data_IF_913611794141
#
_entry.id   IF_913611794141
#
_cell.length_a   1.000
_cell.length_b   1.000
_cell.length_c   1.000
_cell.angle_alpha   90.00
_cell.angle_beta   90.00
_cell.angle_gamma   90.00
#
_symmetry.space_group_name_H-M   'P 1'
#
loop_
_entity.id
_entity.type
_entity.pdbx_description
1 polymer ?
#
# COMPACT_ATOMS: atom_id res chain seq x y z
N UNK A 1 14.89 25.14 10.33
CA UNK A 1 15.52 24.42 9.76
C UNK A 1 14.27 23.36 8.77
N UNK A 2 14.54 22.81 7.71
CA UNK A 2 13.12 22.52 7.29
C UNK A 2 13.59 20.76 6.97
N UNK A 3 12.86 19.59 7.64
CA UNK A 3 12.86 18.57 7.60
C UNK A 3 12.00 17.87 6.44
N UNK A 4 12.24 16.48 6.57
CA UNK A 4 11.08 15.50 6.10
C UNK A 4 10.92 14.35 6.24
N UNK A 5 9.77 14.32 7.39
CA UNK A 5 9.91 12.85 7.87
C UNK A 5 8.97 11.84 7.37
N UNK A 6 9.74 10.61 6.98
CA UNK A 6 9.32 9.47 6.25
C UNK A 6 8.89 8.33 7.13
N UNK A 7 7.88 8.03 6.87
CA UNK A 7 6.80 6.77 7.23
C UNK A 7 7.15 6.03 6.62
N UNK A 8 7.79 4.61 7.15
CA UNK A 8 8.25 3.44 6.60
C UNK A 8 7.45 1.95 7.16
N UNK A 9 6.22 1.80 6.90
CA UNK A 9 5.41 0.94 7.53
C UNK A 9 5.73 -0.68 6.94
N UNK A 10 6.73 -1.16 7.54
CA UNK A 10 7.25 -2.77 6.75
C UNK A 10 6.48 -3.84 7.29
N UNK A 11 6.92 -5.01 7.44
CA UNK A 11 6.11 -6.28 7.83
C UNK A 11 6.06 -6.77 8.74
N UNK A 12 7.30 -6.20 9.46
CA UNK A 12 7.76 -6.77 10.87
C UNK A 12 7.90 -5.32 11.79
N UNK A 13 8.31 -4.44 11.04
CA UNK A 13 8.08 -2.89 12.10
C UNK A 13 7.75 -1.83 10.89
N UNK A 14 7.01 -0.64 12.36
CA UNK A 14 7.24 0.42 11.48
C UNK A 14 8.63 1.04 11.83
N UNK A 15 9.03 2.39 11.00
CA UNK A 15 9.96 3.14 11.45
C UNK A 15 9.42 4.51 10.39
N UNK A 16 9.99 5.74 11.46
CA UNK A 16 9.81 7.03 10.85
C UNK A 16 11.32 7.23 11.16
N UNK A 17 11.57 8.34 10.00
CA UNK A 17 13.32 8.70 9.67
C UNK A 17 13.52 9.87 9.08
N UNK A 18 14.14 11.11 10.00
CA UNK A 18 14.30 12.24 9.93
C UNK A 18 15.18 12.48 8.45
N UNK A 19 14.94 13.07 7.85
CA UNK A 19 16.08 14.09 7.10
C UNK A 19 16.30 15.08 6.58
N UNK A 20 17.39 15.65 6.95
CA UNK A 20 17.70 17.28 6.93
C UNK A 20 17.68 17.82 5.45
N UNK A 21 17.64 19.41 5.23
CA UNK A 21 17.71 19.93 4.18
C UNK A 21 18.53 19.32 3.16
N UNK A 22 19.41 18.52 2.94
CA UNK A 22 20.25 18.03 2.48
C UNK A 22 20.14 16.38 1.79
N UNK A 23 18.70 15.86 2.62
CA UNK A 23 18.61 14.59 2.48
C UNK A 23 19.28 13.43 3.15
N UNK A 24 20.17 14.10 4.44
CA UNK A 24 20.72 13.16 5.10
C UNK A 24 20.08 12.60 6.56
N UNK A 25 20.13 11.12 6.48
CA UNK A 25 19.34 11.13 7.59
C UNK A 25 19.54 11.24 9.04
N UNK A 26 18.98 12.17 9.86
CA UNK A 26 19.72 12.79 11.03
C UNK A 26 18.87 12.01 12.25
N UNK A 27 17.53 11.62 12.17
CA UNK A 27 16.81 10.36 13.41
C UNK A 27 16.07 9.35 12.55
N UNK A 28 16.26 8.46 13.64
CA UNK A 28 15.44 7.07 12.93
C UNK A 28 14.65 6.48 14.43
N UNK A 29 13.56 6.01 14.41
CA UNK A 29 12.71 5.10 15.07
C UNK A 29 12.14 4.00 14.56
N UNK A 30 12.26 3.00 15.39
CA UNK A 30 11.76 1.84 14.52
C UNK A 30 11.27 0.88 15.74
N UNK A 31 9.89 0.27 15.83
CA UNK A 31 9.35 -0.02 16.53
C UNK A 31 8.72 -1.52 15.87
N UNK A 32 9.30 -3.14 16.31
CA UNK A 32 8.24 -4.01 15.89
C UNK A 32 6.82 -4.23 16.79
N UNK A 33 5.80 -4.85 15.57
CA UNK A 33 4.70 -5.17 15.83
C UNK A 33 4.16 -7.09 15.50
N UNK A 34 3.06 -6.65 16.23
CA UNK A 34 2.91 -8.53 16.41
C UNK A 34 2.36 -9.06 15.25
N UNK A 35 3.05 -10.34 14.67
CA UNK A 35 2.56 -11.07 13.45
C UNK A 35 1.87 -12.56 13.99
N UNK A 36 0.63 -12.39 13.48
CA UNK A 36 -0.54 -13.52 14.00
C UNK A 36 -0.23 -14.49 12.41
N UNK A 37 -0.64 -15.63 13.16
CA UNK A 37 -0.61 -16.64 12.48
C UNK A 37 -1.39 -17.82 12.62
N UNK A 38 -3.18 -17.17 12.81
CA UNK A 38 -4.40 -18.56 12.97
C UNK A 38 -4.30 -19.12 12.34
N UNK A 39 -4.09 -19.79 11.14
CA UNK A 39 -4.17 -21.20 10.67
C UNK A 39 -2.63 -21.39 9.34
N UNK A 40 -2.68 -22.29 9.10
CA UNK A 40 -1.57 -22.72 8.59
C UNK A 40 -1.31 -21.48 7.04
N UNK A 41 -0.44 -21.16 6.82
CA UNK A 41 -0.59 -19.98 5.33
C UNK A 41 -1.65 -19.09 5.35
N UNK A 42 -1.65 -18.55 6.69
CA UNK A 42 -2.66 -17.25 7.36
C UNK A 42 -1.56 -16.76 8.10
N UNK A 43 -1.61 -15.08 7.42
CA UNK A 43 -1.25 -14.29 8.16
C UNK A 43 -1.69 -12.68 8.31
N UNK A 44 -1.77 -12.68 9.56
CA UNK A 44 -2.56 -11.15 10.10
C UNK A 44 -1.94 -10.32 10.70
N UNK A 45 -2.32 -8.90 10.63
CA UNK A 45 -1.86 -8.03 11.29
C UNK A 45 -2.93 -7.12 12.28
N UNK A 46 -2.49 -6.89 13.47
CA UNK A 46 -3.73 -5.89 13.98
C UNK A 46 -3.55 -4.41 13.27
N UNK A 47 -4.59 -4.06 12.67
CA UNK A 47 -4.43 -2.22 12.15
C UNK A 47 -4.70 -1.11 12.95
N UNK A 48 -4.83 -1.63 14.57
CA UNK A 48 -4.85 -0.59 15.32
C UNK A 48 -2.83 -0.80 16.12
N UNK A 49 -2.21 -1.94 15.99
CA UNK A 49 -1.06 -2.28 16.54
C UNK A 49 -0.43 -1.46 15.45
N UNK A 50 -0.56 -1.55 14.34
CA UNK A 50 -0.27 -0.82 12.79
C UNK A 50 0.02 0.62 13.22
N UNK A 51 -1.08 1.03 13.57
CA UNK A 51 -1.00 2.61 13.63
C UNK A 51 -0.40 3.17 14.92
N UNK A 52 -0.95 2.30 16.35
CA UNK A 52 -0.12 2.61 17.23
C UNK A 52 1.95 2.42 17.00
N UNK A 53 2.16 1.91 16.54
CA UNK A 53 3.85 1.70 15.92
C UNK A 53 3.99 2.64 15.07
N UNK A 54 3.60 3.03 14.10
CA UNK A 54 3.55 4.61 13.47
C UNK A 54 3.19 5.75 13.74
N UNK A 55 2.41 5.84 14.81
CA UNK A 55 2.41 7.23 15.85
C UNK A 55 3.28 7.10 16.71
N UNK A 56 3.84 5.79 17.31
CA UNK A 56 4.86 6.47 18.38
C UNK A 56 6.00 6.67 17.82
N UNK A 57 6.92 5.85 16.80
CA UNK A 57 7.76 6.07 15.83
C UNK A 57 8.21 7.44 15.50
N UNK A 58 7.15 8.11 14.77
CA UNK A 58 6.69 9.15 14.75
C UNK A 58 6.76 11.00 15.72
N UNK A 59 6.38 10.32 16.69
CA UNK A 59 6.52 10.83 17.87
C UNK A 59 8.28 10.81 18.42
N UNK A 60 8.85 9.67 18.70
CA UNK A 60 9.48 9.07 18.97
C UNK A 60 11.08 9.59 18.39
N UNK A 61 11.01 9.76 16.91
CA UNK A 61 12.20 10.34 16.17
C UNK A 61 11.93 11.75 16.43
N UNK A 62 10.75 12.85 16.72
CA UNK A 62 10.73 13.96 16.40
C UNK A 62 11.25 14.29 17.92
N UNK A 63 10.68 13.72 18.91
CA UNK A 63 11.31 14.05 20.19
C UNK A 63 12.95 13.83 20.47
N UNK A 64 13.44 13.36 20.44
CA UNK A 64 14.84 12.64 20.48
C UNK A 64 15.52 13.50 19.50
N UNK A 65 15.37 14.07 18.62
CA UNK A 65 16.12 15.39 17.77
C UNK A 65 15.34 16.47 18.34
N UNK A 66 14.37 16.80 18.85
CA UNK A 66 13.95 18.23 19.12
C UNK A 66 13.54 19.20 18.67
N UNK A 67 13.00 18.67 17.47
CA UNK A 67 12.64 19.29 16.16
C UNK A 67 11.08 19.85 17.01
N UNK A 68 10.20 20.87 16.15
CA UNK A 68 8.62 20.97 16.30
C UNK A 68 8.21 20.44 15.06
N UNK A 69 6.69 20.10 14.87
CA UNK A 69 6.01 20.01 13.71
C UNK A 69 6.52 21.67 12.41
N UNK A 70 6.97 22.33 13.32
CA UNK A 70 6.76 23.97 12.48
C UNK A 70 8.56 23.74 11.33
N UNK A 71 8.93 23.12 12.35
CA UNK A 71 10.44 21.94 11.76
C UNK A 71 9.90 21.64 10.30
N UNK A 72 9.31 20.63 9.87
CA UNK A 72 8.72 19.79 9.37
C UNK A 72 8.07 19.90 8.44
N UNK A 73 8.90 19.90 6.65
CA UNK A 73 7.66 20.33 5.54
C UNK A 73 6.77 19.52 4.94
N UNK A 74 6.99 18.39 5.08
CA UNK A 74 6.05 17.45 4.91
C UNK A 74 6.20 15.76 5.86
N UNK A 75 5.17 14.82 5.70
CA UNK A 75 5.48 13.51 5.62
C UNK A 75 5.65 13.01 4.11
N UNK A 76 6.37 11.96 3.86
CA UNK A 76 6.23 11.26 3.27
C UNK A 76 6.07 9.62 3.35
N UNK A 77 4.68 8.98 2.84
CA UNK A 77 4.50 7.62 3.14
C UNK A 77 4.92 6.54 2.28
N UNK A 78 5.84 5.58 3.01
CA UNK A 78 5.82 4.01 2.54
C UNK A 78 5.56 3.17 2.80
N UNK A 79 5.57 1.52 2.66
CA UNK A 79 4.88 0.95 3.20
C UNK A 79 4.12 -0.31 2.36
N UNK A 80 4.28 -1.64 3.28
CA UNK A 80 4.74 -3.37 2.94
C UNK A 80 3.14 -2.90 1.50
N UNK A 81 2.97 -3.57 0.73
CA UNK A 81 1.99 -3.96 -0.46
C UNK A 81 1.53 -5.01 -0.19
N UNK A 82 0.23 -4.49 -0.93
CA UNK A 82 -1.23 -5.91 -0.94
C UNK A 82 -1.44 -5.92 0.49
N UNK A 83 -1.25 -5.55 1.52
CA UNK A 83 -1.68 -5.61 2.57
C UNK A 83 -2.92 -5.53 2.72
N UNK A 84 -4.40 -6.12 3.51
CA UNK A 84 -5.59 -5.24 2.99
C UNK A 84 -6.05 -4.92 4.34
N UNK A 85 -6.92 -3.93 4.78
CA UNK A 85 -7.45 -3.56 5.86
C UNK A 85 -9.01 -3.31 5.39
N UNK A 86 -9.64 -3.53 5.69
CA UNK A 86 -11.45 -2.55 6.21
C UNK A 86 -11.98 -2.35 7.00
N UNK A 87 -12.43 -0.93 7.17
CA UNK A 87 -13.15 -0.42 8.43
C UNK A 87 -14.18 0.27 8.21
N UNK A 88 -14.90 0.51 9.38
CA UNK A 88 -16.02 1.49 9.29
C UNK A 88 -15.88 2.44 9.43
N UNK A 89 -16.36 3.48 7.56
CA UNK A 89 -16.16 4.95 7.62
C UNK A 89 -16.68 5.86 8.94
N UNK A 90 -17.74 5.64 9.54
CA UNK A 90 -18.28 6.64 10.53
C UNK A 90 -17.51 6.26 12.01
N UNK A 91 -16.77 5.12 12.35
CA UNK A 91 -16.24 5.25 13.53
C UNK A 91 -14.55 4.62 13.47
N UNK A 92 -14.20 4.11 12.50
CA UNK A 92 -12.80 4.43 12.22
C UNK A 92 -12.15 3.06 12.37
N UNK A 93 -12.94 2.01 12.76
CA UNK A 93 -13.02 0.82 13.83
C UNK A 93 -12.79 -0.53 12.54
N UNK A 94 -11.74 -1.23 12.81
CA UNK A 94 -11.22 -2.25 11.57
C UNK A 94 -12.48 -3.70 11.74
N UNK A 95 -12.84 -3.76 10.56
CA UNK A 95 -13.83 -5.18 10.89
C UNK A 95 -13.31 -6.47 11.30
N UNK A 96 -11.78 -6.26 10.69
CA UNK A 96 -11.08 -7.87 10.78
C UNK A 96 -9.57 -6.86 11.10
N UNK A 97 -8.81 -8.27 11.11
CA UNK A 97 -7.54 -7.69 11.01
C UNK A 97 -6.95 -7.96 9.68
N UNK A 98 -6.08 -6.74 9.46
CA UNK A 98 -5.76 -6.75 8.20
C UNK A 98 -4.78 -8.29 7.65
N UNK A 99 -5.12 -8.49 6.33
CA UNK A 99 -4.67 -9.61 5.68
C UNK A 99 -3.81 -9.40 4.64
N UNK A 100 -2.59 -10.02 5.66
CA UNK A 100 -0.91 -9.52 4.56
C UNK A 100 -0.81 -10.13 3.66
N UNK A 101 0.33 -9.49 2.81
CA UNK A 101 0.43 -10.17 1.29
C UNK A 101 0.98 -11.52 1.51
N UNK A 102 1.66 -12.12 2.62
CA UNK A 102 2.32 -13.41 2.73
C UNK A 102 0.76 -14.11 2.70
N UNK A 103 -0.12 -13.79 3.03
CA UNK A 103 -1.59 -15.02 3.09
C UNK A 103 -1.75 -15.34 1.97
N UNK A 104 -1.70 -17.04 2.34
CA UNK A 104 -2.62 -17.82 1.23
C UNK A 104 -4.04 -18.23 1.32
N UNK A 105 -4.92 -17.67 2.05
CA UNK A 105 -6.35 -17.91 2.64
C UNK A 105 -7.04 -18.05 1.39
N UNK A 106 -7.05 -17.10 0.10
CA UNK A 106 -7.69 -17.20 -1.04
C UNK A 106 -7.23 -17.77 -2.24
N UNK A 107 -6.08 -18.72 -1.79
CA UNK A 107 -5.50 -19.45 -3.50
C UNK A 107 -6.93 -20.43 -3.50
N UNK A 108 -7.77 -20.70 -3.15
CA UNK A 108 -8.65 -21.78 -3.95
C UNK A 108 -9.54 -20.62 -4.54
N UNK A 109 -10.04 -19.47 -4.56
CA UNK A 109 -10.45 -18.81 -4.91
C UNK A 109 -9.60 -18.14 -5.82
N UNK A 110 -8.85 -17.93 -6.18
CA UNK A 110 -7.81 -17.73 -7.28
C UNK A 110 -7.59 -18.88 -8.34
N UNK A 111 -7.59 -19.80 -7.85
CA UNK A 111 -7.94 -21.16 -8.84
C UNK A 111 -9.16 -20.99 -9.39
N UNK A 112 -10.44 -21.30 -8.67
CA UNK A 112 -11.75 -21.09 -9.29
C UNK A 112 -11.31 -20.04 -10.06
N UNK A 113 -10.99 -18.89 -10.13
CA UNK A 113 -11.44 -17.54 -11.08
C UNK A 113 -10.41 -17.90 -12.18
N UNK A 114 -9.26 -18.98 -12.08
CA UNK A 114 -8.67 -18.89 -12.76
C UNK A 114 -9.19 -20.12 -14.07
N UNK A 115 -9.77 -21.30 -13.19
CA UNK A 115 -10.58 -22.51 -14.22
C UNK A 115 -11.90 -21.39 -14.71
N UNK A 116 -12.81 -20.74 -14.37
CA UNK A 116 -13.47 -19.81 -14.97
C UNK A 116 -13.34 -18.82 -16.32
N UNK A 117 -11.89 -18.63 -16.06
CA UNK A 117 -11.12 -18.17 -17.34
C UNK A 117 -10.82 -17.02 -17.24
N UNK A 118 -10.63 -16.44 -16.33
CA UNK A 118 -10.88 -14.84 -15.72
C UNK A 118 -9.16 -14.05 -15.63
N UNK A 119 -8.71 -15.22 -16.29
CA UNK A 119 -6.99 -14.80 -15.93
C UNK A 119 -6.53 -14.02 -17.05
N UNK A 120 -6.49 -14.38 -18.04
CA UNK A 120 -6.27 -12.93 -19.37
C UNK A 120 -6.75 -11.70 -19.16
N UNK A 121 -8.03 -11.95 -18.72
CA UNK A 121 -8.71 -10.48 -18.74
C UNK A 121 -8.28 -9.45 -17.36
N UNK A 122 -7.53 -10.51 -15.89
CA UNK A 122 -6.91 -9.61 -15.10
C UNK A 122 -5.77 -9.10 -15.19
N UNK A 123 -5.07 -10.20 -16.17
CA UNK A 123 -3.64 -9.91 -16.48
C UNK A 123 -3.66 -8.42 -17.44
N UNK A 124 -4.35 -8.69 -18.36
CA UNK A 124 -4.53 -7.82 -19.76
C UNK A 124 -5.09 -6.07 -18.48
N UNK A 125 -5.47 -6.32 -17.47
CA UNK A 125 -6.40 -4.74 -17.05
C UNK A 125 -5.10 -4.22 -15.96
N UNK A 126 -4.53 -5.12 -15.10
CA UNK A 126 -4.01 -4.98 -13.84
C UNK A 126 -2.44 -5.01 -14.08
N UNK A 127 -1.58 -5.73 -15.25
CA UNK A 127 -0.80 -6.40 -15.29
C UNK A 127 -0.08 -7.88 -14.28
N UNK A 128 -1.08 -7.95 -13.34
CA UNK A 128 -0.86 -8.95 -12.32
C UNK A 128 -1.61 -10.42 -12.50
N UNK A 129 -1.75 -11.36 -11.36
CA UNK A 129 -1.59 -12.85 -11.85
C UNK A 129 -3.01 -13.39 -10.86
N UNK A 130 -3.60 -14.29 -11.22
CA UNK A 130 -4.44 -14.74 -10.34
C UNK A 130 -3.81 -15.52 -9.13
N UNK A 131 -3.12 -15.07 -8.38
CA UNK A 131 -2.55 -15.36 -7.17
C UNK A 131 -3.45 -14.34 -5.84
N UNK A 132 -3.23 -15.25 -4.02
CA UNK A 132 -3.75 -14.61 -2.94
C UNK A 132 -2.66 -13.64 -2.36
N UNK A 133 -1.10 -13.61 -3.30
CA UNK A 133 -0.83 -12.18 -3.05
C UNK A 133 -1.26 -10.88 -3.01
N UNK A 134 -2.28 -10.50 -3.78
CA UNK A 134 -3.30 -9.38 -3.83
C UNK A 134 -4.11 -8.94 -3.07
N UNK A 135 -4.39 -7.66 -3.58
CA UNK A 135 -5.70 -7.50 -2.08
C UNK A 135 -7.10 -7.71 -2.44
N UNK A 136 -7.54 -7.84 -4.07
CA UNK A 136 -8.75 -7.85 -4.49
C UNK A 136 -9.31 -9.41 -3.97
N UNK A 137 -8.51 -10.41 -3.90
CA UNK A 137 -9.24 -11.94 -3.12
C UNK A 137 -8.96 -11.41 -1.60
N UNK A 138 -8.69 -10.50 -0.65
CA UNK A 138 -8.27 -10.77 0.15
C UNK A 138 -9.47 -9.55 0.93
N UNK A 139 -10.15 -8.75 0.44
CA UNK A 139 -10.86 -8.05 0.63
C UNK A 139 -12.41 -8.72 0.31
N UNK A 140 -12.26 -9.38 -0.61
CA UNK A 140 -13.54 -10.43 -1.03
C UNK A 140 -13.60 -11.12 -0.21
N UNK A 141 -12.91 -11.82 0.78
CA UNK A 141 -12.72 -12.70 1.35
C UNK A 141 -12.95 -12.01 3.24
N UNK A 142 -12.54 -11.17 3.03
CA UNK A 142 -13.49 -10.53 4.50
C UNK A 142 -14.33 -9.94 4.42
N UNK A 143 -15.36 -9.54 3.45
CA UNK A 143 -16.28 -9.23 3.04
C UNK A 143 -17.66 -10.76 2.89
N UNK A 144 -16.76 -11.53 2.40
CA UNK A 144 -17.54 -13.13 2.41
C UNK A 144 -17.64 -13.82 4.17
N UNK A 145 -16.99 -13.60 4.77
CA UNK A 145 -16.63 -14.25 5.82
C UNK A 145 -16.60 -13.53 7.25
N UNK A 146 -16.97 -12.19 7.63
CA UNK A 146 -16.91 -11.55 8.34
C UNK A 146 -18.26 -10.73 8.63
N UNK A 147 -19.65 -11.51 9.60
CA UNK A 147 -20.52 -11.26 9.73
C UNK A 147 -21.36 -9.92 9.04
N UNK A 148 -21.92 -9.91 8.52
CA UNK A 148 -22.71 -8.63 7.99
C UNK A 148 -21.82 -7.99 6.72
N UNK A 149 -20.29 -8.25 6.70
CA UNK A 149 -19.81 -7.31 6.03
C UNK A 149 -20.22 -6.67 5.09
N UNK A 150 -20.61 -7.89 3.77
CA UNK A 150 -20.81 -7.72 2.46
C UNK A 150 -22.00 -6.59 2.64
N UNK A 151 -23.10 -6.44 3.56
CA UNK A 151 -24.30 -5.87 3.63
C UNK A 151 -23.74 -4.09 3.87
N UNK A 152 -22.91 -4.33 5.32
CA UNK A 152 -22.82 -3.02 5.23
C UNK A 152 -21.74 -2.33 4.14
N UNK A 153 -21.41 -3.41 3.30
CA UNK A 153 -20.16 -2.63 2.32
C UNK A 153 -20.85 -1.87 0.92
N UNK A 154 -22.24 -3.02 1.00
CA UNK A 154 -23.58 -2.36 -0.18
C UNK A 154 -24.06 -1.12 0.17
N UNK A 155 -24.24 -1.15 1.98
CA UNK A 155 -24.98 0.16 2.38
C UNK A 155 -23.60 1.38 2.20
N UNK A 156 -22.54 1.46 1.97
CA UNK A 156 -21.73 2.26 2.21
C UNK A 156 -21.04 2.90 2.98
N UNK A 157 -21.26 1.74 4.33
CA UNK A 157 -20.74 1.88 5.68
C UNK A 157 -19.18 1.38 5.68
N UNK A 158 -18.84 0.66 4.40
CA UNK A 158 -17.10 0.12 5.30
C UNK A 158 -16.72 0.69 4.05
N UNK A 159 -14.84 1.05 4.21
CA UNK A 159 -13.81 1.68 3.62
C UNK A 159 -12.88 0.34 3.46
N UNK A 160 -12.62 0.30 2.14
CA UNK A 160 -11.25 -0.51 1.96
C UNK A 160 -9.93 0.63 2.22
N UNK A 161 -8.61 -0.05 2.08
CA UNK A 161 -7.42 0.59 1.67
C UNK A 161 -6.24 -0.51 1.74
N UNK A 162 -5.12 -0.31 1.26
CA UNK A 162 -4.03 -0.81 1.51
C UNK A 162 -3.66 0.27 2.75
N UNK A 163 -1.81 -0.35 3.30
CA UNK A 163 -1.57 -0.01 4.56
C UNK A 163 -1.44 1.75 3.97
N UNK A 164 -0.69 2.27 3.17
CA UNK A 164 -1.04 3.82 2.69
C UNK A 164 -2.34 4.43 3.46
N UNK A 165 -3.15 3.92 2.69
CA UNK A 165 -4.63 4.77 2.77
C UNK A 165 -4.89 4.65 4.08
N UNK A 166 -4.85 3.47 5.20
CA UNK A 166 -4.85 2.96 6.05
C UNK A 166 -4.12 4.00 7.04
N UNK A 167 -3.27 4.26 6.86
CA UNK A 167 -2.18 5.52 7.65
C UNK A 167 -2.58 7.17 7.57
N UNK A 168 -3.03 7.08 6.19
CA UNK A 168 -3.39 8.32 5.67
C UNK A 168 -4.87 8.73 6.48
N UNK A 169 -5.61 7.45 6.45
CA UNK A 169 -6.89 7.86 7.20
C UNK A 169 -6.68 8.63 8.79
N UNK A 170 -5.71 7.42 9.22
CA UNK A 170 -5.54 7.48 10.95
C UNK A 170 -5.04 9.32 10.79
N UNK A 171 -4.00 9.44 10.37
CA UNK A 171 -3.37 10.42 10.15
C UNK A 171 -4.24 11.87 10.00
N UNK A 172 -5.05 12.16 9.34
CA UNK A 172 -5.82 12.96 9.12
C UNK A 172 -7.18 12.92 9.66
N UNK A 173 -7.64 12.11 10.37
CA UNK A 173 -8.43 11.97 11.41
C UNK A 173 -9.79 11.60 10.75
N UNK A 174 -9.62 10.80 9.52
CA UNK A 174 -10.77 10.37 8.75
C UNK A 174 -11.38 11.26 7.56
N UNK A 175 -10.20 12.18 7.41
CA UNK A 175 -10.69 13.07 6.37
C UNK A 175 -10.57 13.08 4.81
N UNK A 176 -9.28 12.16 4.67
CA UNK A 176 -8.58 11.84 3.70
C UNK A 176 -9.04 10.10 3.87
N UNK A 177 -9.53 9.85 2.27
CA UNK A 177 -9.25 8.27 1.81
C UNK A 177 -8.91 8.13 0.66
N UNK A 178 -7.96 8.37 0.71
CA UNK A 178 -6.72 8.01 -0.73
C UNK A 178 -5.85 7.05 -0.75
N UNK A 179 -5.30 6.99 -1.81
CA UNK A 179 -4.15 6.00 -2.37
C UNK A 179 -3.29 6.36 -3.15
N UNK A 180 -1.83 6.31 -3.61
CA UNK A 180 -1.29 6.30 -5.05
C UNK A 180 -1.10 5.34 -5.76
N UNK A 181 -1.19 5.65 -7.44
CA UNK A 181 -1.45 4.92 -8.24
C UNK A 181 -0.29 3.54 -8.31
N UNK A 182 0.49 3.78 -7.45
CA UNK A 182 1.78 2.51 -7.21
C UNK A 182 0.85 1.38 -6.17
N UNK A 183 0.36 1.93 -5.14
CA UNK A 183 -0.20 0.99 -4.15
C UNK A 183 -1.75 0.27 -4.70
N UNK A 184 -2.29 1.27 -5.66
CA UNK A 184 -3.99 1.19 -6.36
C UNK A 184 -3.17 -0.01 -7.59
N UNK A 185 -2.54 -0.11 -7.86
CA UNK A 185 -1.63 -1.09 -8.96
C UNK A 185 -1.38 -2.41 -8.44
N UNK A 186 -1.22 -2.32 -7.25
CA UNK A 186 -0.97 -3.72 -6.48
C UNK A 186 -2.22 -4.47 -6.23
N UNK A 187 -3.17 -4.05 -6.04
CA UNK A 187 -5.00 -4.51 -5.72
C UNK A 187 -5.01 -5.33 -6.55
N UNK A 188 -4.76 -5.79 -7.45
CA UNK A 188 -5.85 -6.77 -8.61
C UNK A 188 -7.24 -5.80 -9.09
N UNK A 189 -7.34 -4.50 -8.23
CA UNK A 189 -9.00 -3.59 -8.71
C UNK A 189 -8.58 -2.81 -9.32
N UNK A 190 -7.32 -2.08 -9.68
CA UNK A 190 -6.63 -1.09 -10.51
C UNK A 190 -6.60 -1.16 -12.32
N UNK A 191 -6.93 -0.72 -12.92
CA UNK A 191 -6.93 -1.11 -14.73
C UNK A 191 -5.38 0.08 -14.60
N UNK A 192 -4.41 -0.20 -14.72
CA UNK A 192 -3.10 0.43 -14.77
C UNK A 192 -3.38 1.24 -16.05
N UNK A 193 -3.75 0.69 -17.43
CA UNK A 193 -3.90 1.38 -18.55
C UNK A 193 -4.43 2.56 -18.50
N UNK A 194 -5.78 2.21 -17.82
CA UNK A 194 -6.77 3.60 -18.14
C UNK A 194 -6.68 4.65 -16.59
N UNK A 195 -6.11 4.28 -15.77
CA UNK A 195 -5.72 5.17 -14.45
C UNK A 195 -7.40 5.05 -13.53
N UNK A 196 -7.41 4.24 -13.40
CA UNK A 196 -8.63 3.80 -12.82
C UNK A 196 -9.57 2.44 -11.88
N UNK A 197 -10.26 2.60 -10.89
CA UNK A 197 -10.70 1.37 -10.35
C UNK A 197 -11.67 0.39 -11.75
N UNK A 198 -11.27 -1.25 -11.89
CA UNK A 198 -11.77 -1.85 -12.62
C UNK A 198 -13.30 -1.99 -12.37
N UNK A 199 -13.83 -1.41 -13.26
CA UNK A 199 -15.92 -1.94 -12.38
C UNK A 199 -16.17 -3.51 -12.77
N UNK A 200 -15.03 -4.46 -14.24
CA UNK A 200 -15.14 -5.29 -14.29
C UNK A 200 -14.30 -6.55 -13.34
N UNK A 201 -13.59 -6.49 -13.03
CA UNK A 201 -13.03 -7.04 -11.65
C UNK A 201 -13.85 -6.80 -10.32
N UNK A 202 -14.28 -5.15 -10.14
CA UNK A 202 -14.63 -5.05 -9.03
C UNK A 202 -16.47 -6.04 -8.66
N UNK A 203 -17.08 -5.98 -10.11
CA UNK A 203 -17.97 -7.00 -10.21
C UNK A 203 -17.89 -8.19 -10.17
N UNK A 204 -16.63 -8.84 -10.48
CA UNK A 204 -16.41 -10.08 -10.52
C UNK A 204 -16.79 -10.80 -9.09
N UNK A 205 -16.12 -10.04 -8.17
CA UNK A 205 -15.77 -9.97 -6.82
C UNK A 205 -16.73 -9.46 -5.96
N UNK A 206 -17.62 -8.98 -6.85
CA UNK A 206 -19.17 -7.92 -5.92
C UNK A 206 -18.57 -6.90 -5.26
N UNK A 207 -17.19 -6.11 -5.11
CA UNK A 207 -17.06 -5.39 -4.77
C UNK A 207 -17.60 -3.85 -4.68
N UNK A 208 -18.10 -3.38 -3.41
CA UNK A 208 -19.09 -2.03 -4.18
C UNK A 208 -17.51 -1.16 -4.10
N UNK A 209 -17.50 -0.48 -5.53
CA UNK A 209 -16.43 0.86 -5.79
C UNK A 209 -16.39 2.37 -4.51
N UNK A 210 -17.60 2.04 -3.84
CA UNK A 210 -17.72 3.11 -2.95
C UNK A 210 -16.76 2.72 -1.67
N UNK A 211 -16.09 1.08 -1.29
CA UNK A 211 -15.37 1.28 -0.73
C UNK A 211 -13.97 1.71 -1.07
N UNK A 212 -13.63 2.04 -2.49
CA UNK A 212 -12.30 2.38 -2.79
C UNK A 212 -11.55 3.43 -2.83
N UNK A 213 -10.56 3.82 -2.26
CA UNK A 213 -10.32 5.19 -2.38
C UNK A 213 -10.14 5.83 -3.30
N UNK A 214 -9.68 7.18 -3.31
CA UNK A 214 -9.37 8.38 -4.43
C UNK A 214 -7.72 8.07 -5.00
N UNK A 215 -7.54 7.44 -6.03
CA UNK A 215 -6.02 7.38 -6.47
C UNK A 215 -5.46 8.50 -7.29
N UNK A 216 -4.35 8.94 -6.40
CA UNK A 216 -3.48 10.31 -6.47
C UNK A 216 -2.25 10.02 -7.28
N UNK A 217 -1.52 11.00 -7.26
CA UNK A 217 -0.52 10.86 -7.71
C UNK A 217 0.73 10.61 -6.27
N UNK A 218 1.88 10.04 -6.82
CA UNK A 218 2.95 9.32 -5.58
C UNK A 218 2.81 10.38 -5.30
N UNK A 219 3.18 12.27 -5.89
CA UNK A 219 3.26 13.72 -5.10
C UNK A 219 2.26 14.41 -5.45
N UNK A 220 1.46 14.49 -4.11
CA UNK A 220 0.31 15.09 -4.47
C UNK A 220 0.08 15.29 -2.99
N UNK A 221 -1.10 16.26 -2.82
CA UNK A 221 -1.78 16.70 -1.58
C UNK A 221 -2.70 15.46 -0.89
N UNK A 222 -2.35 14.97 0.02
CA UNK A 222 -2.65 14.34 0.95
C UNK A 222 -3.45 14.40 1.84
N UNK A 223 -3.30 15.83 2.45
CA UNK A 223 -3.97 16.17 3.49
C UNK A 223 -3.22 16.20 4.26
N UNK A 224 -3.33 17.12 5.67
CA UNK A 224 -2.45 17.68 6.80
C UNK A 224 -2.92 16.91 7.75
N UNK A 225 -1.85 16.60 9.07
CA UNK A 225 -1.87 15.95 10.28
C UNK A 225 -1.92 16.52 11.38
N UNK A 226 -2.72 16.48 12.77
CA UNK A 226 -2.65 17.63 13.95
C UNK A 226 -1.55 17.04 14.64
N UNK A 227 -1.50 15.60 14.58
CA UNK A 227 -1.23 14.62 15.58
C UNK A 227 0.12 14.61 16.28
N UNK A 228 0.78 15.59 15.55
CA UNK A 228 2.49 15.86 16.00
C UNK A 228 2.51 16.99 16.85
N UNK A 229 1.59 18.10 17.21
CA UNK A 229 1.48 19.05 17.96
C UNK A 229 1.58 20.37 17.00
N UNK A 230 1.52 19.93 15.56
CA UNK A 230 0.64 20.97 14.59
C UNK A 230 0.83 20.68 13.01
N UNK A 231 0.42 21.31 12.17
CA UNK A 231 -0.15 21.35 11.19
C UNK A 231 0.87 20.95 9.91
N UNK A 232 1.14 19.36 9.74
CA UNK A 232 2.20 19.25 8.53
C UNK A 232 1.54 18.35 7.72
N UNK A 233 1.80 18.69 6.26
CA UNK A 233 1.14 18.42 5.41
C UNK A 233 1.77 16.74 4.83
N UNK A 234 0.80 15.93 4.05
CA UNK A 234 1.55 14.21 3.32
C UNK A 234 1.56 14.32 1.99
N UNK A 235 2.85 14.79 1.41
CA UNK A 235 2.73 15.28 0.43
C UNK A 235 3.83 14.09 -0.91
N UNK A 236 3.75 12.91 -0.01
CA UNK A 236 3.98 11.58 -0.77
C UNK A 236 3.91 10.91 -0.76
N UNK A 237 3.53 9.53 -1.44
CA UNK A 237 2.87 7.92 -0.73
C UNK A 237 3.22 7.40 -1.89
N UNK A 238 4.04 6.07 -1.41
CA UNK A 238 4.58 5.24 -2.27
C UNK A 238 5.04 3.49 -1.89
N UNK A 239 4.03 2.81 -2.85
CA UNK A 239 4.58 1.23 -2.14
C UNK A 239 5.76 0.82 -1.84
N UNK A 240 6.90 0.13 -1.01
CA UNK A 240 7.88 0.24 -0.33
C UNK A 240 9.11 -0.13 -1.49
N UNK A 241 8.57 -1.32 -2.72
CA UNK A 241 9.61 -1.14 -3.70
C UNK A 241 9.57 -0.22 -4.62
N UNK A 242 8.50 0.73 -5.07
CA UNK A 242 8.67 1.57 -5.58
C UNK A 242 8.88 2.93 -5.21
N UNK A 243 9.16 3.33 -3.74
CA UNK A 243 9.90 4.14 -3.29
C UNK A 243 11.33 3.79 -3.18
N UNK A 244 11.25 2.25 -2.72
CA UNK A 244 12.85 1.95 -3.27
C UNK A 244 13.55 2.41 -4.54
N UNK A 245 12.76 1.89 -5.70
CA UNK A 245 12.71 2.50 -7.12
C UNK A 245 13.37 3.80 -7.03
N UNK A 246 12.16 5.10 -6.66
CA UNK A 246 12.45 6.14 -6.53
C UNK A 246 13.80 6.62 -5.41
N UNK A 247 13.79 5.81 -4.48
CA UNK A 247 15.11 6.38 -3.70
C UNK A 247 16.50 5.77 -4.75
N UNK A 248 16.42 5.34 -5.24
CA UNK A 248 17.51 4.63 -6.11
C UNK A 248 17.87 5.42 -7.25
N UNK A 249 17.19 6.64 -7.23
CA UNK A 249 16.72 7.34 -8.70
C UNK A 249 16.65 6.41 -9.99
N UNK A 250 15.60 5.22 -10.16
CA UNK A 250 15.81 4.37 -11.16
C UNK A 250 14.80 5.32 -11.92
N UNK A 251 14.79 6.21 -12.59
CA UNK A 251 14.06 7.47 -13.16
C UNK A 251 14.10 7.12 -14.97
N UNK A 252 15.16 6.50 -15.45
CA UNK A 252 15.26 6.18 -17.04
C UNK A 252 14.79 4.65 -16.79
N UNK A 253 14.35 4.07 -18.22
CA UNK A 253 14.04 2.95 -18.71
C UNK A 253 15.06 2.46 -18.67
N UNK A 254 15.32 0.92 -18.50
CA UNK A 254 16.44 0.05 -18.27
C UNK A 254 16.85 -0.41 -16.81
N UNK A 255 16.77 1.05 -15.99
CA UNK A 255 17.41 1.34 -14.64
C UNK A 255 16.58 -0.16 -14.02
N UNK A 256 17.63 -0.72 -13.26
CA UNK A 256 16.80 -1.95 -12.10
C UNK A 256 17.39 -1.70 -10.81
N UNK A 257 16.67 -2.26 -9.87
CA UNK A 257 17.38 -2.39 -8.58
C UNK A 257 16.63 -3.67 -8.16
N UNK A 258 17.22 -4.10 -6.72
CA UNK A 258 16.70 -5.47 -6.36
C UNK A 258 17.00 -5.15 -4.90
N UNK A 259 15.43 -5.03 -4.12
CA UNK A 259 15.75 -5.08 -2.51
C UNK A 259 15.77 -5.88 -1.79
N UNK A 260 16.51 -6.64 -1.23
CA UNK A 260 16.53 -7.56 0.12
C UNK A 260 16.03 -7.20 1.40
N UNK A 261 14.72 -7.80 1.94
CA UNK A 261 14.38 -7.43 3.23
C UNK A 261 13.88 -9.29 3.38
N UNK A 262 12.60 -9.03 3.67
CA UNK A 262 11.73 -10.56 4.53
C UNK A 262 11.45 -10.74 3.03
N UNK A 263 11.30 -10.32 1.68
CA UNK A 263 11.32 -10.99 0.16
C UNK A 263 12.68 -10.36 -1.01
N UNK A 264 12.56 -10.47 -1.91
CA UNK A 264 13.08 -10.13 -2.64
C UNK A 264 12.82 -9.64 -4.28
N UNK A 265 12.83 -8.51 -4.01
CA UNK A 265 11.96 -8.02 -5.17
C UNK A 265 12.99 -7.04 -6.06
N UNK A 266 12.88 -7.61 -7.47
CA UNK A 266 13.65 -6.50 -8.75
C UNK A 266 12.47 -6.37 -9.35
N UNK A 267 13.16 -4.45 -9.33
CA UNK A 267 11.89 -3.77 -10.36
C UNK A 267 12.50 -2.92 -11.19
N UNK A 268 12.50 -3.45 -12.71
CA UNK A 268 12.95 -3.03 -13.97
C UNK A 268 12.01 -1.51 -14.12
N UNK A 269 12.46 -0.37 -14.65
CA UNK A 269 11.77 0.75 -15.16
C UNK A 269 11.71 0.78 -16.76
N UNK A 270 10.50 0.54 -17.43
CA UNK A 270 10.27 0.65 -18.58
C UNK A 270 9.24 1.74 -19.08
N UNK A 271 9.47 3.04 -18.24
CA UNK A 271 9.03 4.18 -18.63
C UNK A 271 7.70 4.47 -18.81
N UNK A 272 7.22 5.21 -20.22
CA UNK A 272 5.69 5.13 -20.33
C UNK A 272 5.01 4.08 -21.06
N UNK A 273 5.71 2.83 -21.14
CA UNK A 273 5.18 1.81 -22.13
C UNK A 273 5.32 0.68 -21.48
N UNK A 274 4.01 0.18 -20.56
CA UNK A 274 3.65 -1.07 -20.35
C UNK A 274 4.54 -2.49 -21.23
N UNK A 275 5.01 -3.36 -20.11
CA UNK A 275 5.60 -3.84 -21.04
C UNK A 275 5.13 -5.37 -20.42
N UNK A 276 4.18 -6.00 -21.31
CA UNK A 276 3.54 -7.51 -20.42
C UNK A 276 4.55 -8.46 -20.78
N UNK A 277 4.72 -9.46 -19.76
CA UNK A 277 5.83 -10.14 -19.33
C UNK A 277 5.63 -11.49 -20.16
N UNK A 278 6.32 -12.20 -20.74
CA UNK A 278 6.24 -13.48 -21.45
C UNK A 278 6.95 -14.74 -20.62
N UNK A 279 7.30 -14.25 -19.16
CA UNK A 279 8.47 -15.17 -18.08
C UNK A 279 7.53 -15.23 -16.97
N UNK A 280 6.14 -14.71 -16.74
CA UNK A 280 5.16 -14.61 -15.89
C UNK A 280 6.03 -13.49 -14.82
N UNK A 281 6.77 -12.23 -14.62
CA UNK A 281 6.86 -11.43 -14.45
C UNK A 281 5.43 -10.34 -14.41
N UNK A 282 5.39 -9.60 -13.60
CA UNK A 282 4.10 -8.90 -13.33
C UNK A 282 4.63 -7.37 -13.83
N UNK A 283 3.81 -7.11 -14.62
CA UNK A 283 3.81 -5.69 -15.28
C UNK A 283 2.77 -4.26 -13.81
N UNK A 284 3.94 -3.46 -13.86
CA UNK A 284 2.83 -2.57 -12.86
C UNK A 284 3.02 -1.06 -12.99
N UNK A 285 2.53 -0.02 -11.93
CA UNK A 285 3.35 1.41 -12.14
C UNK A 285 4.72 1.16 -11.19
N UNK A 286 5.54 1.92 -11.55
CA UNK A 286 6.49 2.22 -11.02
C UNK A 286 6.35 4.03 -9.73
N UNK A 287 5.62 4.88 -10.79
CA UNK A 287 5.31 5.87 -10.01
C UNK A 287 4.28 6.67 -10.89
N UNK A 288 3.79 7.70 -10.38
CA UNK A 288 3.34 8.42 -11.11
C UNK A 288 3.07 9.82 -11.17
N UNK A 289 4.11 10.77 -11.60
CA UNK A 289 3.65 12.08 -11.50
C UNK A 289 3.27 13.13 -12.55
N UNK A 290 2.68 14.62 -11.73
CA UNK A 290 2.14 14.75 -12.63
C UNK A 290 1.10 14.62 -13.83
N UNK A 291 0.21 13.30 -13.35
CA UNK A 291 -0.42 12.84 -13.81
C UNK A 291 -0.02 11.58 -15.27
N UNK A 292 1.64 11.77 -15.24
CA UNK A 292 2.42 11.28 -15.93
C UNK A 292 2.50 9.41 -15.32
N UNK A 293 1.93 8.75 -15.63
CA UNK A 293 2.55 6.81 -15.85
C UNK A 293 3.44 6.76 -15.82
N UNK A 294 5.14 6.20 -15.09
CA UNK A 294 6.03 5.32 -15.27
C UNK A 294 5.39 3.69 -14.85
N UNK A 295 6.16 2.77 -15.72
CA UNK A 295 5.96 1.61 -15.68
C UNK A 295 7.01 0.83 -15.36
N UNK A 296 6.70 -0.44 -14.63
CA UNK A 296 7.89 -1.63 -14.37
C UNK A 296 7.36 -2.48 -14.77
N UNK A 297 8.55 -3.55 -14.59
CA UNK A 297 8.68 -4.90 -14.31
C UNK A 297 8.97 -5.39 -12.98
N UNK A 298 8.36 -6.12 -13.07
CA UNK A 298 8.18 -6.60 -11.23
C UNK A 298 8.72 -8.68 -11.11
N UNK A 299 10.01 -8.50 -10.70
CA UNK A 299 10.04 -10.35 -10.29
C UNK A 299 10.02 -10.30 -8.68
N UNK A 300 9.22 -10.59 -7.96
CA UNK A 300 8.64 -10.94 -6.56
C UNK A 300 9.28 -12.38 -6.44
N UNK A 301 10.08 -12.54 -4.96
CA UNK A 301 10.22 -13.25 -4.33
C UNK A 301 9.78 -13.20 -3.09
N UNK A 302 9.18 -13.73 -2.71
CA UNK A 302 8.19 -14.02 -1.07
C UNK A 302 9.13 -14.49 -0.20
N UNK A 303 9.52 -15.06 -0.09
CA UNK A 303 10.76 -15.63 1.35
C UNK A 303 12.32 -15.49 0.66
N UNK A 304 13.35 -14.76 1.14
CA UNK A 304 14.33 -14.56 1.11
C UNK A 304 15.22 -14.52 2.74
N UNK A 305 14.68 -13.32 3.49
CA UNK A 305 15.44 -13.41 4.99
C UNK A 305 14.30 -13.51 5.60
N UNK A 306 13.66 -14.51 5.22
CA UNK A 306 12.62 -14.93 6.56
C UNK A 306 12.98 -16.35 7.24
#
# INVERSE_FOLDING_TARGET
MTHILAIDQGTTSSRAILFDAQMSPVGVAQEEFTQHFPSSGWVEHDPEEIWRTVASTCRDVTARIGIKSDDIAAIGITNQRETTIVWDRATGEPVHKAIVWQDRRTADLCAQLREEGHEDMVMNRTGLLLDPYFSATKLAWILDNVEGARARAEAGELLFGTIDTWIIWKLTEGRVHATDATNAARTMLYDIHKGRWSHTISDLLHIPLSMLPEVRDCADDFGTTTLLGGEIPILGVAGDQQAATIGQACFAPGMMKSTYGTGCFALLNTGETPVRSRNRLLTTIAYQLDGKTTYALEGSIFIAGA
#
